data_IF_115283447478
#
_entry.id   IF_115283447478
#
_cell.length_a   1.000
_cell.length_b   1.000
_cell.length_c   1.000
_cell.angle_alpha   90.00
_cell.angle_beta   90.00
_cell.angle_gamma   90.00
#
_symmetry.space_group_name_H-M   'P 1'
#
loop_
_entity.id
_entity.type
_entity.pdbx_description
1 polymer ?
#
# COMPACT_ATOMS: atom_id res chain seq x y z
N UNK A 1 17.02 39.34 -34.89
CA UNK A 1 15.73 40.17 -35.07
C UNK A 1 15.35 38.98 -33.77
N UNK A 2 15.01 39.22 -32.55
CA UNK A 2 15.17 38.84 -31.34
C UNK A 2 13.63 39.39 -31.35
N UNK A 3 12.75 38.06 -31.08
CA UNK A 3 11.59 38.42 -30.58
C UNK A 3 11.36 37.93 -29.00
N UNK A 4 10.78 38.97 -28.45
CA UNK A 4 9.82 39.15 -27.11
C UNK A 4 9.71 37.79 -26.86
N UNK A 5 10.12 37.55 -25.79
CA UNK A 5 9.32 36.23 -24.49
C UNK A 5 8.69 37.31 -23.39
N UNK A 6 7.24 37.14 -23.52
CA UNK A 6 6.75 38.00 -22.24
C UNK A 6 6.88 37.35 -20.99
N UNK A 7 6.95 37.56 -20.24
CA UNK A 7 6.85 36.76 -18.95
C UNK A 7 5.59 36.26 -18.66
N UNK A 8 5.86 34.26 -18.27
CA UNK A 8 4.33 34.12 -17.90
C UNK A 8 3.88 34.68 -16.20
N UNK A 9 2.74 35.07 -16.31
CA UNK A 9 2.29 35.75 -14.47
C UNK A 9 2.21 34.80 -14.33
N UNK A 10 3.22 34.88 -12.86
CA UNK A 10 2.69 34.26 -11.49
C UNK A 10 1.40 34.05 -11.34
N UNK A 11 0.50 32.81 -11.42
CA UNK A 11 -0.64 32.76 -10.25
C UNK A 11 -0.19 32.25 -9.44
N UNK A 12 -0.64 33.59 -8.35
CA UNK A 12 -0.72 32.75 -7.07
C UNK A 12 -1.77 32.17 -6.53
N UNK A 13 -1.01 31.26 -6.18
CA UNK A 13 -1.64 29.70 -4.92
C UNK A 13 -2.30 30.33 -3.70
N UNK A 14 -3.29 31.44 -4.06
CA UNK A 14 -3.91 32.20 -3.36
C UNK A 14 -5.53 31.95 -2.43
N UNK A 15 -6.16 30.78 -3.60
CA UNK A 15 -7.37 30.61 -3.09
C UNK A 15 -7.76 29.77 -3.16
N UNK A 16 -7.25 28.29 -2.69
CA UNK A 16 -7.66 27.09 -2.52
C UNK A 16 -8.40 27.22 -1.18
N UNK A 17 -9.29 27.18 -0.87
CA UNK A 17 -10.61 27.98 0.16
C UNK A 17 -10.59 26.79 0.80
N UNK A 18 -9.40 26.25 2.31
CA UNK A 18 -9.45 25.70 2.94
C UNK A 18 -10.37 25.91 3.81
N UNK A 19 -11.38 26.76 4.22
CA UNK A 19 -12.45 26.73 5.28
C UNK A 19 -13.24 25.48 5.27
N UNK A 20 -12.78 24.33 4.56
CA UNK A 20 -13.79 22.88 4.64
C UNK A 20 -12.96 22.28 5.70
N UNK A 21 -11.75 22.04 5.50
CA UNK A 21 -11.35 21.59 6.75
C UNK A 21 -11.05 21.59 8.56
N UNK A 22 -12.15 21.36 9.12
CA UNK A 22 -11.77 21.64 10.49
C UNK A 22 -10.92 20.46 10.52
N UNK A 23 -9.88 20.91 11.98
CA UNK A 23 -8.48 20.19 12.25
C UNK A 23 -9.83 19.16 13.00
N UNK A 24 -11.09 19.43 13.83
CA UNK A 24 -11.46 18.77 14.60
C UNK A 24 -11.78 17.29 14.20
N UNK A 25 -12.06 16.70 12.64
CA UNK A 25 -12.19 15.77 12.27
C UNK A 25 -11.17 14.92 11.71
N UNK A 26 -9.97 15.12 12.08
CA UNK A 26 -8.67 14.40 12.07
C UNK A 26 -8.38 13.57 13.11
N UNK A 27 -8.89 14.11 14.10
CA UNK A 27 -8.43 13.67 16.10
C UNK A 27 -7.47 14.15 16.49
N UNK A 28 -6.35 14.53 15.45
CA UNK A 28 -5.14 15.57 15.95
C UNK A 28 -5.49 16.11 17.32
N UNK A 29 -5.00 16.46 18.48
CA UNK A 29 -5.37 17.30 19.23
C UNK A 29 -4.07 18.62 18.60
N UNK A 30 -4.56 20.06 18.93
CA UNK A 30 -3.90 20.96 18.40
C UNK A 30 -2.64 21.02 19.43
N UNK A 31 -2.44 20.42 20.25
CA UNK A 31 -1.33 20.12 21.01
C UNK A 31 -0.11 19.17 20.80
N UNK A 32 -0.33 18.15 20.03
CA UNK A 32 0.98 17.51 19.35
C UNK A 32 1.98 17.67 18.34
N UNK A 33 1.11 19.06 17.93
CA UNK A 33 2.35 19.60 16.94
C UNK A 33 3.22 20.80 17.36
N UNK A 34 3.00 21.31 18.35
CA UNK A 34 4.35 22.32 19.00
C UNK A 34 5.67 21.23 19.36
N UNK A 35 6.49 21.79 18.72
CA UNK A 35 7.66 21.37 19.17
C UNK A 35 8.08 21.72 20.49
N UNK A 36 8.52 20.09 21.14
CA UNK A 36 8.80 20.38 22.62
C UNK A 36 9.89 21.56 23.26
N UNK A 37 9.47 22.83 22.86
CA UNK A 37 10.45 23.70 23.21
C UNK A 37 10.48 24.03 24.51
N UNK A 38 11.93 23.42 25.78
CA UNK A 38 11.43 23.96 27.25
C UNK A 38 11.55 23.47 28.14
N UNK A 39 10.96 22.09 28.09
CA UNK A 39 11.26 21.06 29.47
C UNK A 39 12.18 21.00 29.33
N UNK A 40 13.42 21.53 30.00
CA UNK A 40 15.10 20.69 30.19
C UNK A 40 15.12 19.93 31.10
N UNK A 41 13.25 19.75 31.95
CA UNK A 41 13.75 18.39 33.26
C UNK A 41 13.64 17.16 32.91
N UNK A 42 13.34 17.23 31.39
CA UNK A 42 12.93 15.70 30.72
C UNK A 42 14.26 15.25 29.86
N UNK A 43 14.97 16.42 29.29
CA UNK A 43 16.40 15.89 28.62
C UNK A 43 17.51 15.22 29.47
N UNK A 44 18.43 14.35 29.12
CA UNK A 44 19.12 13.24 30.03
C UNK A 44 20.36 13.68 29.50
N UNK A 45 21.23 14.59 30.43
CA UNK A 45 22.63 14.65 29.83
C UNK A 45 23.93 13.90 30.83
N UNK A 46 24.86 13.44 30.31
CA UNK A 46 25.67 12.45 30.69
C UNK A 46 27.33 12.81 30.59
N UNK A 47 28.19 13.13 31.83
CA UNK A 47 29.20 13.82 31.90
C UNK A 47 30.08 12.37 32.67
N UNK A 48 31.11 12.34 31.14
CA UNK A 48 32.32 11.46 31.68
C UNK A 48 33.30 12.48 31.57
N UNK A 49 34.13 12.42 32.93
CA UNK A 49 35.28 12.75 33.16
C UNK A 49 36.35 12.04 34.55
N UNK A 50 37.32 11.33 34.91
CA UNK A 50 37.97 10.77 35.70
C UNK A 50 37.97 11.47 36.79
N UNK A 51 37.98 12.72 36.79
CA UNK A 51 38.03 13.89 38.41
C UNK A 51 36.64 14.14 38.83
N UNK A 52 36.30 13.49 39.80
CA UNK A 52 35.02 13.72 40.39
C UNK A 52 34.24 14.72 40.98
N UNK A 53 35.97 16.12 40.80
CA UNK A 53 35.78 17.69 41.27
C UNK A 53 34.93 18.37 39.99
N UNK A 54 35.11 17.56 38.29
CA UNK A 54 34.85 18.42 37.66
C UNK A 54 33.47 18.05 37.06
N UNK A 55 33.08 16.46 37.05
CA UNK A 55 31.76 16.15 37.27
C UNK A 55 31.01 16.56 38.15
N UNK A 56 31.31 17.21 39.55
CA UNK A 56 30.50 17.88 40.96
C UNK A 56 30.15 19.54 40.07
N UNK A 57 31.10 19.71 39.86
CA UNK A 57 30.87 21.73 39.11
C UNK A 57 30.10 21.67 38.03
N UNK A 58 30.36 20.54 37.00
CA UNK A 58 29.51 20.43 35.49
C UNK A 58 27.69 20.54 36.13
N UNK A 59 27.85 19.50 37.13
CA UNK A 59 26.66 18.92 37.65
C UNK A 59 25.69 20.44 37.89
N UNK A 60 26.73 20.97 38.91
CA UNK A 60 26.22 21.49 39.93
C UNK A 60 24.95 23.25 39.01
N UNK A 61 26.14 23.96 37.78
CA UNK A 61 25.80 24.43 36.96
C UNK A 61 24.90 23.93 36.38
N UNK A 62 24.74 22.60 35.81
CA UNK A 62 23.10 21.86 34.81
C UNK A 62 21.68 22.44 35.62
N UNK A 63 22.09 21.78 37.00
CA UNK A 63 20.96 21.58 37.38
C UNK A 63 20.93 23.33 38.34
N UNK A 64 21.32 24.04 38.34
CA UNK A 64 21.30 25.55 38.38
C UNK A 64 20.41 25.97 37.38
N UNK A 65 20.47 25.65 36.47
CA UNK A 65 19.61 25.72 34.97
C UNK A 65 18.76 25.15 34.49
N UNK A 66 17.93 24.10 35.82
CA UNK A 66 16.56 23.29 36.02
C UNK A 66 17.06 21.70 34.77
N UNK A 67 17.98 21.78 34.68
CA UNK A 67 18.62 20.30 33.75
C UNK A 67 18.65 19.49 35.30
N UNK A 68 17.49 18.08 35.18
CA UNK A 68 16.91 17.51 36.31
C UNK A 68 18.14 16.00 36.31
N UNK A 69 17.91 15.94 35.27
CA UNK A 69 18.42 14.66 34.43
C UNK A 69 20.26 14.26 34.51
N UNK A 70 21.03 14.74 35.24
CA UNK A 70 22.26 14.35 34.84
C UNK A 70 23.06 13.41 35.50
N UNK A 71 23.45 12.44 34.91
CA UNK A 71 24.13 11.00 35.21
C UNK A 71 25.32 11.54 34.88
N UNK A 72 26.22 10.68 35.39
CA UNK A 72 27.76 10.64 34.97
C UNK A 72 28.64 9.47 35.31
N UNK A 73 29.90 9.25 35.02
CA UNK A 73 31.04 8.41 35.48
C UNK A 73 32.12 9.05 35.04
N UNK A 74 33.05 8.10 36.38
CA UNK A 74 34.63 8.52 36.53
C UNK A 74 35.52 7.19 36.08
N UNK A 75 34.41 6.35 35.25
CA UNK A 75 35.50 5.43 34.70
C UNK A 75 35.00 5.61 33.42
N UNK A 76 36.14 5.44 32.91
CA UNK A 76 36.11 5.45 30.95
C UNK A 76 35.94 4.09 30.29
N UNK A 77 36.44 3.15 31.12
CA UNK A 77 36.47 2.00 30.60
C UNK A 77 35.00 1.84 30.14
N UNK A 78 33.92 1.79 30.94
CA UNK A 78 32.21 1.48 31.09
C UNK A 78 31.46 2.33 30.19
N UNK A 79 31.93 3.76 29.75
CA UNK A 79 31.68 4.73 29.44
C UNK A 79 30.75 4.48 28.42
N UNK A 80 30.68 4.03 26.96
CA UNK A 80 30.40 3.41 26.32
C UNK A 80 28.95 2.41 26.75
N UNK A 81 29.15 1.27 27.83
CA UNK A 81 28.36 0.44 27.84
C UNK A 81 26.93 1.13 28.62
N UNK A 82 27.98 2.17 29.77
CA UNK A 82 26.76 3.14 30.38
C UNK A 82 25.85 3.99 29.40
N UNK A 83 26.27 4.71 28.59
CA UNK A 83 26.00 5.41 27.41
C UNK A 83 24.37 4.77 26.93
N UNK A 84 25.05 3.49 26.59
CA UNK A 84 23.76 2.67 25.78
C UNK A 84 23.04 2.20 26.84
N UNK A 85 22.99 2.08 27.90
CA UNK A 85 21.97 1.65 29.06
C UNK A 85 21.20 3.11 29.74
N UNK A 86 21.62 4.62 28.99
CA UNK A 86 21.58 5.19 29.95
C UNK A 86 20.63 6.13 29.01
N UNK A 87 20.37 5.77 27.39
CA UNK A 87 20.01 6.54 26.53
C UNK A 87 19.94 8.00 26.90
N UNK A 88 21.00 8.79 27.19
CA UNK A 88 20.99 10.15 27.12
C UNK A 88 20.85 10.99 25.75
N UNK A 89 20.52 12.37 25.81
CA UNK A 89 20.30 13.00 24.67
C UNK A 89 21.32 13.87 24.61
N UNK A 90 22.18 14.00 25.74
CA UNK A 90 24.14 14.90 24.85
C UNK A 90 24.56 14.23 25.79
N UNK A 91 26.00 14.35 25.42
CA UNK A 91 27.38 13.63 26.26
C UNK A 91 28.32 14.95 26.18
N UNK A 92 28.84 14.94 27.70
CA UNK A 92 29.56 16.10 27.98
C UNK A 92 31.01 14.65 28.56
N UNK A 93 32.09 14.86 26.90
CA UNK A 93 33.21 13.67 27.34
C UNK A 93 34.49 14.40 27.82
N UNK A 94 35.55 14.08 28.50
CA UNK A 94 36.49 14.83 29.07
C UNK A 94 37.56 14.36 28.04
N UNK A 95 38.52 14.65 27.07
CA UNK A 95 39.47 13.73 26.58
C UNK A 95 40.59 13.68 27.17
N UNK A 96 40.81 14.06 28.49
CA UNK A 96 42.17 13.77 28.74
C UNK A 96 41.87 12.83 30.20
N UNK A 97 41.71 11.78 29.86
CA UNK A 97 41.37 10.71 31.00
C UNK A 97 42.33 9.36 30.77
N UNK A 98 43.15 8.69 32.27
CA UNK A 98 43.98 7.78 31.95
C UNK A 98 43.30 6.47 31.41
N UNK A 99 44.26 5.69 31.09
CA UNK A 99 43.86 4.37 30.46
C UNK A 99 42.63 4.61 29.28
N UNK A 100 41.60 5.07 28.69
CA UNK A 100 40.95 4.86 27.99
C UNK A 100 40.49 7.02 27.15
N UNK A 101 41.56 7.44 26.18
CA UNK A 101 41.17 8.38 25.79
C UNK A 101 39.77 8.94 25.12
N UNK A 102 38.99 10.34 25.57
CA UNK A 102 37.94 10.69 25.40
C UNK A 102 37.66 10.79 23.48
N UNK A 103 39.12 10.66 22.92
CA UNK A 103 38.88 10.58 21.40
C UNK A 103 38.62 9.26 20.74
N UNK A 104 39.04 8.09 22.36
CA UNK A 104 38.99 6.88 21.48
C UNK A 104 37.60 6.57 21.77
N UNK A 105 36.92 6.59 22.86
CA UNK A 105 35.00 6.96 23.25
C UNK A 105 33.99 7.82 22.17
N UNK A 106 34.81 8.53 21.69
CA UNK A 106 34.30 9.30 20.84
C UNK A 106 34.18 8.06 19.16
N UNK A 107 35.07 7.95 19.23
CA UNK A 107 35.40 7.03 18.32
C UNK A 107 34.36 5.81 18.02
N UNK A 108 34.44 5.07 19.36
CA UNK A 108 33.50 3.85 19.79
C UNK A 108 32.30 4.44 19.43
N UNK A 109 31.83 5.69 20.30
CA UNK A 109 30.22 5.90 19.93
C UNK A 109 29.80 6.56 18.68
N UNK A 110 30.51 6.95 17.35
CA UNK A 110 30.09 7.15 16.29
C UNK A 110 30.50 5.91 15.13
N UNK A 111 30.98 4.68 15.42
CA UNK A 111 30.95 3.05 15.30
C UNK A 111 29.73 2.44 15.20
N UNK A 112 28.99 2.61 16.61
CA UNK A 112 27.88 1.85 16.93
C UNK A 112 26.69 2.31 16.38
N UNK A 113 25.88 1.88 16.21
CA UNK A 113 24.61 2.26 14.71
C UNK A 113 23.67 3.32 16.08
N UNK A 114 23.55 2.71 17.13
CA UNK A 114 22.65 3.08 18.54
C UNK A 114 23.24 4.59 18.89
N UNK A 115 24.47 4.72 18.73
CA UNK A 115 25.24 5.82 19.86
C UNK A 115 25.33 6.77 18.69
N UNK A 116 26.11 6.51 17.28
CA UNK A 116 26.16 7.80 16.56
C UNK A 116 25.53 9.09 16.65
N UNK A 117 24.66 9.13 17.04
CA UNK A 117 23.69 10.30 16.37
C UNK A 117 23.83 10.86 17.99
N UNK A 118 24.10 10.80 18.82
CA UNK A 118 23.96 11.72 20.53
C UNK A 118 25.18 12.56 19.93
N UNK A 119 24.62 13.79 20.37
CA UNK A 119 25.57 14.93 20.47
C UNK A 119 26.51 14.83 22.07
N UNK A 120 27.67 15.05 21.02
CA UNK A 120 28.41 15.01 22.28
C UNK A 120 29.49 16.48 22.46
N UNK A 121 29.45 17.09 23.22
CA UNK A 121 30.73 18.63 23.71
C UNK A 121 31.81 17.70 24.64
N UNK A 122 32.81 18.00 23.57
CA UNK A 122 34.07 17.51 24.54
C UNK A 122 34.85 18.76 25.27
N UNK A 123 34.86 17.99 26.46
CA UNK A 123 35.93 19.33 27.36
C UNK A 123 37.51 19.23 27.28
N UNK A 124 38.08 19.84 27.24
CA UNK A 124 39.29 20.24 26.85
C UNK A 124 40.44 21.15 27.95
N UNK A 125 41.53 21.19 27.99
CA UNK A 125 42.68 22.39 28.44
C UNK A 125 42.80 23.47 27.13
N UNK A 126 42.94 24.89 27.90
CA UNK A 126 43.02 25.47 26.55
C UNK A 126 44.06 25.46 25.53
N UNK A 127 45.21 24.44 25.81
CA UNK A 127 46.12 24.79 24.72
C UNK A 127 46.64 23.87 23.94
N UNK A 128 45.43 23.06 23.66
CA UNK A 128 45.29 21.97 22.33
C UNK A 128 44.31 22.04 21.30
N UNK A 129 44.86 22.77 20.52
CA UNK A 129 44.01 23.30 19.18
C UNK A 129 44.14 22.17 18.15
N UNK A 130 44.69 21.01 18.18
CA UNK A 130 45.44 20.30 17.61
C UNK A 130 43.88 19.01 18.23
N UNK A 131 44.17 18.81 19.14
CA UNK A 131 43.51 17.91 19.80
C UNK A 131 41.90 18.57 19.52
N UNK A 132 41.17 19.65 19.22
CA UNK A 132 39.88 20.22 19.01
C UNK A 132 39.42 19.59 18.10
N UNK A 133 40.66 19.71 16.69
CA UNK A 133 40.25 19.58 15.68
C UNK A 133 40.14 18.22 15.43
N UNK A 134 40.70 17.24 15.32
CA UNK A 134 40.99 15.76 15.95
C UNK A 134 39.30 15.68 16.39
N UNK A 135 38.79 15.81 17.55
CA UNK A 135 37.76 15.94 17.94
C UNK A 135 36.37 16.21 17.33
N UNK A 136 36.20 17.42 16.77
CA UNK A 136 35.42 17.70 15.70
C UNK A 136 35.81 16.76 14.17
N UNK A 137 36.75 16.39 13.74
CA UNK A 137 36.49 15.53 12.15
C UNK A 137 36.15 13.75 12.64
N UNK A 138 36.30 13.59 13.73
CA UNK A 138 35.85 12.39 14.55
C UNK A 138 34.51 12.14 14.80
N UNK A 139 33.75 13.67 14.44
CA UNK A 139 31.88 13.63 14.95
C UNK A 139 32.09 14.24 16.04
N UNK A 140 32.42 14.80 17.13
CA UNK A 140 31.89 15.64 18.40
C UNK A 140 31.50 16.74 17.29
N UNK A 141 30.10 17.47 18.44
CA UNK A 141 29.39 18.20 17.80
C UNK A 141 29.62 19.37 18.48
N UNK A 142 30.69 19.64 19.44
CA UNK A 142 31.18 21.02 19.84
C UNK A 142 32.26 20.57 21.20
N UNK A 143 33.02 21.70 21.77
CA UNK A 143 34.00 21.48 22.59
C UNK A 143 33.92 22.92 23.62
N UNK A 144 34.40 22.84 24.97
CA UNK A 144 34.42 23.28 25.94
C UNK A 144 35.81 23.40 26.45
N UNK A 145 36.27 24.59 26.41
CA UNK A 145 37.69 24.84 27.79
C UNK A 145 37.70 24.35 28.98
N UNK A 146 38.17 23.79 29.45
CA UNK A 146 38.55 23.90 31.06
C UNK A 146 39.33 24.85 31.45
N UNK A 147 39.23 25.68 32.67
CA UNK A 147 37.86 25.28 33.61
C UNK A 147 36.40 25.79 32.72
N UNK A 148 35.70 25.10 33.42
CA UNK A 148 34.14 25.40 32.68
C UNK A 148 33.91 26.93 33.21
N UNK A 149 33.68 27.62 31.84
CA UNK A 149 32.32 29.21 32.04
C UNK A 149 30.94 28.84 31.68
N UNK A 150 30.11 28.46 32.72
CA UNK A 150 28.81 28.47 32.85
C UNK A 150 28.82 29.23 31.91
N UNK A 151 28.88 30.66 31.43
CA UNK A 151 28.16 31.32 29.98
C UNK A 151 28.20 31.05 28.54
N UNK A 152 29.56 30.14 28.98
CA UNK A 152 29.44 29.46 27.57
C UNK A 152 29.09 28.12 27.12
N UNK A 153 28.75 27.25 28.41
CA UNK A 153 28.22 25.94 28.39
C UNK A 153 26.91 25.61 28.20
N UNK A 154 26.02 26.57 28.95
CA UNK A 154 24.66 26.81 28.85
C UNK A 154 24.13 27.15 26.94
N UNK A 155 24.77 27.93 26.70
CA UNK A 155 23.93 28.26 25.55
C UNK A 155 24.71 26.80 24.14
N UNK A 156 25.69 25.93 25.00
CA UNK A 156 26.04 24.92 23.89
C UNK A 156 25.39 23.73 24.17
N UNK A 157 24.84 23.85 25.26
CA UNK A 157 24.37 22.43 25.96
C UNK A 157 22.97 22.80 25.21
N UNK A 158 21.78 23.93 25.14
CA UNK A 158 20.92 24.37 25.11
C UNK A 158 20.54 24.12 23.40
N UNK A 159 21.44 24.65 22.07
CA UNK A 159 21.15 24.44 21.22
C UNK A 159 21.43 22.90 20.74
N UNK A 160 22.31 21.83 21.14
CA UNK A 160 22.44 20.56 21.14
C UNK A 160 21.02 19.69 21.14
N UNK A 161 20.70 20.04 22.76
CA UNK A 161 19.36 19.37 23.29
C UNK A 161 18.52 20.02 22.34
N UNK A 162 18.37 20.98 21.85
CA UNK A 162 16.82 21.91 21.03
C UNK A 162 17.33 20.89 19.41
N UNK A 163 18.44 20.66 19.04
CA UNK A 163 18.55 19.76 17.89
C UNK A 163 18.36 18.40 18.20
N UNK A 164 18.51 17.78 19.23
CA UNK A 164 18.42 16.36 19.26
C UNK A 164 16.53 16.47 19.69
N UNK A 165 16.06 17.30 20.61
CA UNK A 165 14.75 17.25 20.18
C UNK A 165 13.73 17.44 19.15
N UNK A 166 14.51 18.22 18.34
CA UNK A 166 14.06 18.15 16.91
C UNK A 166 14.21 16.84 15.92
N UNK A 167 15.47 16.40 16.14
CA UNK A 167 15.85 15.64 15.18
C UNK A 167 14.46 13.71 15.90
N UNK A 168 14.59 13.51 17.26
CA UNK A 168 13.83 12.72 17.67
C UNK A 168 12.13 13.27 17.26
N UNK A 169 11.67 14.59 17.53
CA UNK A 169 10.22 14.30 16.89
C UNK A 169 9.88 14.33 15.59
N UNK A 170 11.54 14.39 14.45
CA UNK A 170 10.84 14.23 13.49
C UNK A 170 10.61 12.88 12.70
N UNK A 171 11.43 11.99 13.58
CA UNK A 171 11.61 10.45 13.27
C UNK A 171 10.22 10.03 13.96
N UNK A 172 9.92 10.41 14.96
CA UNK A 172 8.55 9.99 15.34
C UNK A 172 7.52 10.16 14.57
N UNK A 173 7.69 11.63 13.98
CA UNK A 173 6.41 11.79 13.40
C UNK A 173 6.17 11.40 11.81
N UNK A 174 7.68 11.14 11.92
CA UNK A 174 7.38 10.21 10.53
C UNK A 174 7.00 8.92 10.18
N UNK A 175 7.54 7.91 11.54
CA UNK A 175 7.00 6.98 12.02
C UNK A 175 5.64 6.57 12.27
N UNK A 176 4.86 7.82 13.17
CA UNK A 176 3.33 7.90 13.08
C UNK A 176 2.63 8.34 11.77
N UNK A 177 3.32 9.02 10.33
CA UNK A 177 3.11 9.12 8.93
C UNK A 177 2.97 7.80 8.55
N UNK A 178 3.97 6.83 8.70
CA UNK A 178 4.00 6.07 8.10
C UNK A 178 2.78 4.77 8.30
N UNK A 179 2.77 4.63 9.92
CA UNK A 179 1.66 3.91 10.30
C UNK A 179 0.38 4.45 9.74
N UNK A 180 -0.10 5.87 9.53
CA UNK A 180 -1.40 6.21 9.52
C UNK A 180 -1.64 6.01 8.16
N UNK A 181 -1.10 6.30 6.85
CA UNK A 181 -0.60 5.97 5.37
C UNK A 181 -0.61 4.42 5.25
N UNK A 182 -0.11 3.34 6.07
CA UNK A 182 -0.57 2.11 6.05
C UNK A 182 -1.82 1.62 6.00
N UNK A 183 -2.54 2.46 7.23
CA UNK A 183 -4.10 2.04 7.97
C UNK A 183 -4.66 2.33 6.79
N UNK A 184 -4.29 3.91 6.24
CA UNK A 184 -5.60 4.53 5.26
C UNK A 184 -5.56 3.45 3.92
N UNK A 185 -4.16 3.05 3.62
CA UNK A 185 -4.40 2.32 2.11
C UNK A 185 -5.09 1.25 2.76
N UNK A 186 -4.74 0.23 3.38
CA UNK A 186 -5.77 -0.71 3.79
C UNK A 186 -7.00 -0.43 4.12
N UNK A 187 -7.41 0.18 4.22
CA UNK A 187 -9.00 0.60 4.67
C UNK A 187 -9.73 0.80 2.96
N UNK A 188 -8.79 2.01 2.29
CA UNK A 188 -9.25 2.31 0.92
C UNK A 188 -8.98 0.51 -0.18
N UNK A 189 -8.71 0.12 -0.01
CA UNK A 189 -8.05 -1.07 -0.86
C UNK A 189 -9.66 -2.26 -0.17
N UNK A 190 -9.99 -2.38 0.80
CA UNK A 190 -11.07 -2.87 1.72
C UNK A 190 -12.53 -1.96 1.23
N UNK A 191 -12.46 -0.74 1.17
CA UNK A 191 -13.51 -0.63 0.68
C UNK A 191 -14.05 -0.62 -0.91
N UNK A 192 -13.06 0.06 -1.77
CA UNK A 192 -12.74 -0.91 -3.13
C UNK A 192 -13.60 -2.27 -3.49
N UNK A 193 -13.02 -3.18 -2.98
CA UNK A 193 -13.66 -4.84 -2.72
C UNK A 193 -15.04 -4.72 -2.21
N UNK A 194 -15.74 -4.16 -1.00
CA UNK A 194 -16.89 -3.85 -0.66
C UNK A 194 -17.51 -3.58 -1.48
N UNK A 195 -16.88 -2.52 -2.20
CA UNK A 195 -18.02 -1.54 -3.52
C UNK A 195 -17.99 -2.65 -4.48
N UNK A 196 -16.86 -3.28 -4.80
CA UNK A 196 -17.27 -4.39 -6.16
C UNK A 196 -18.16 -5.24 -5.78
N UNK A 197 -17.76 -5.96 -4.26
CA UNK A 197 -18.85 -7.60 -4.15
C UNK A 197 -20.24 -6.79 -4.23
N UNK A 198 -20.63 -5.54 -3.32
CA UNK A 198 -21.30 -4.95 -3.88
C UNK A 198 -21.83 -4.81 -5.23
N UNK A 199 -21.55 -4.37 -5.73
CA UNK A 199 -22.06 -4.30 -7.20
C UNK A 199 -22.60 -5.56 -8.21
N UNK A 200 -21.36 -6.11 -8.06
CA UNK A 200 -21.60 -7.31 -8.37
C UNK A 200 -23.03 -8.71 -7.94
N UNK A 201 -22.99 -8.22 -6.41
CA UNK A 201 -24.06 -8.66 -5.68
C UNK A 201 -25.28 -8.30 -6.57
N UNK A 202 -25.35 -7.19 -6.80
CA UNK A 202 -26.48 -6.00 -7.16
C UNK A 202 -27.29 -6.54 -8.25
N UNK A 203 -26.15 -7.17 -9.18
CA UNK A 203 -26.72 -7.44 -10.60
C UNK A 203 -27.19 -9.11 -10.61
N UNK A 204 -26.79 -9.52 -10.01
CA UNK A 204 -26.78 -11.01 -9.60
C UNK A 204 -28.37 -11.10 -8.85
N UNK A 205 -28.62 -10.35 -7.87
CA UNK A 205 -29.92 -10.66 -7.07
C UNK A 205 -31.11 -10.16 -7.90
N UNK A 206 -30.84 -9.83 -8.93
CA UNK A 206 -32.02 -9.53 -9.92
C UNK A 206 -32.24 -10.61 -10.69
N UNK A 207 -31.39 -11.74 -10.90
CA UNK A 207 -31.34 -13.00 -11.75
C UNK A 207 -31.55 -13.73 -10.90
N UNK A 208 -32.29 -14.13 -9.77
CA UNK A 208 -32.70 -14.60 -8.45
C UNK A 208 -31.79 -15.63 -8.16
N UNK A 209 -30.30 -14.95 -8.03
CA UNK A 209 -29.05 -15.60 -7.79
C UNK A 209 -28.42 -15.07 -6.45
N UNK A 210 -28.05 -15.98 -5.47
CA UNK A 210 -27.60 -15.24 -4.05
C UNK A 210 -26.05 -14.16 -3.84
N UNK A 211 -25.57 -14.25 -5.13
CA UNK A 211 -24.41 -13.47 -5.00
C UNK A 211 -23.03 -14.13 -4.53
N UNK A 212 -23.17 -15.59 -4.62
CA UNK A 212 -22.34 -16.22 -4.05
C UNK A 212 -21.57 -17.02 -5.41
N UNK A 213 -22.69 -17.12 -6.82
CA UNK A 213 -21.89 -17.21 -7.51
C UNK A 213 -20.88 -16.65 -8.48
N UNK A 214 -21.04 -15.17 -7.93
CA UNK A 214 -19.72 -14.22 -8.64
C UNK A 214 -18.40 -14.60 -7.50
N UNK A 215 -18.33 -14.60 -6.46
CA UNK A 215 -17.27 -14.79 -4.95
C UNK A 215 -16.27 -16.28 -6.06
N UNK A 216 -17.27 -17.32 -6.44
CA UNK A 216 -16.94 -18.78 -6.67
C UNK A 216 -16.07 -18.39 -8.01
N UNK A 217 -16.68 -17.46 -9.24
CA UNK A 217 -16.58 -17.39 -10.80
C UNK A 217 -14.98 -16.37 -10.39
N UNK A 218 -15.14 -15.47 -9.62
CA UNK A 218 -14.00 -15.07 -9.16
C UNK A 218 -12.53 -15.68 -8.63
N UNK A 219 -12.97 -17.05 -7.78
CA UNK A 219 -11.96 -17.63 -7.35
C UNK A 219 -11.37 -18.57 -8.42
N UNK A 220 -12.69 -18.75 -9.12
CA UNK A 220 -12.28 -20.30 -10.04
C UNK A 220 -10.98 -19.06 -11.27
N UNK A 221 -11.46 -17.92 -11.49
CA UNK A 221 -10.22 -17.47 -12.38
C UNK A 221 -8.90 -16.90 -11.91
N UNK A 222 -9.13 -17.02 -10.58
CA UNK A 222 -7.72 -16.62 -9.92
C UNK A 222 -6.94 -17.88 -9.63
N UNK A 223 -7.32 -19.07 -9.31
CA UNK A 223 -7.03 -20.62 -9.74
C UNK A 223 -6.42 -20.64 -11.05
N UNK A 224 -7.03 -20.42 -11.84
CA UNK A 224 -6.78 -20.56 -13.30
C UNK A 224 -5.13 -20.04 -13.87
N UNK A 225 -5.97 -18.76 -13.44
CA UNK A 225 -4.29 -18.00 -13.46
C UNK A 225 -3.09 -18.02 -12.81
N UNK A 226 -2.80 -18.70 -11.66
CA UNK A 226 -1.90 -18.94 -11.15
C UNK A 226 -1.93 -19.93 -11.65
N UNK A 227 -2.45 -20.97 -12.06
CA UNK A 227 -2.03 -22.32 -12.30
C UNK A 227 -1.88 -22.27 -14.20
N UNK A 228 -1.48 -20.95 -14.42
CA UNK A 228 -1.21 -20.67 -15.77
C UNK A 228 0.13 -19.83 -15.83
N UNK A 229 0.66 -19.91 -14.49
CA UNK A 229 2.09 -19.24 -14.40
C UNK A 229 2.01 -17.32 -14.31
N UNK A 230 0.56 -16.79 -14.42
CA UNK A 230 0.63 -15.18 -14.01
C UNK A 230 0.82 -14.89 -12.98
N UNK A 231 1.48 -13.63 -12.59
CA UNK A 231 1.87 -12.87 -11.54
C UNK A 231 1.04 -12.44 -10.41
N UNK A 232 1.04 -12.27 -9.40
CA UNK A 232 0.44 -12.26 -8.10
C UNK A 232 -0.79 -11.14 -8.33
N UNK A 233 -0.27 -10.18 -9.29
CA UNK A 233 -0.97 -8.71 -9.21
C UNK A 233 -2.20 -8.76 -10.54
N UNK A 234 -1.38 -9.89 -11.49
CA UNK A 234 -2.54 -10.40 -12.39
C UNK A 234 -3.83 -11.43 -11.65
N UNK A 235 -3.48 -12.33 -10.89
CA UNK A 235 -3.98 -13.02 -10.11
C UNK A 235 -5.28 -12.29 -9.01
N UNK A 236 -4.87 -11.17 -8.53
CA UNK A 236 -5.52 -10.19 -7.45
C UNK A 236 -6.50 -10.05 -8.49
N UNK A 237 -6.18 -9.18 -9.83
CA UNK A 237 -7.01 -8.11 -10.55
C UNK A 237 -8.04 -8.98 -11.46
N UNK A 238 -7.53 -10.51 -11.94
CA UNK A 238 -8.48 -11.05 -12.28
C UNK A 238 -9.72 -11.92 -11.92
N UNK A 239 -9.40 -12.20 -9.84
CA UNK A 239 -10.46 -12.04 -9.26
C UNK A 239 -11.40 -11.17 -8.94
N UNK A 240 -10.96 -10.17 -8.72
CA UNK A 240 -12.04 -9.28 -8.75
C UNK A 240 -12.44 -8.87 -9.95
N UNK A 241 -12.18 -8.55 -11.17
CA UNK A 241 -12.81 -7.82 -12.40
C UNK A 241 -13.78 -8.99 -12.70
N UNK A 242 -13.35 -10.67 -12.31
CA UNK A 242 -14.49 -11.53 -13.24
C UNK A 242 -15.09 -11.48 -12.43
N UNK A 243 -15.79 -10.65 -11.36
CA UNK A 243 -17.00 -10.90 -10.15
C UNK A 243 -17.81 -9.85 -11.20
N UNK A 244 -17.33 -8.87 -12.10
CA UNK A 244 -18.05 -7.91 -12.95
C UNK A 244 -18.62 -8.35 -14.21
N UNK A 245 -18.57 -9.68 -14.59
CA UNK A 245 -18.60 -10.15 -15.96
C UNK A 245 -19.78 -10.02 -16.38
N UNK A 246 -21.41 -10.43 -15.58
CA UNK A 246 -21.98 -9.81 -15.88
C UNK A 246 -23.23 -8.64 -15.51
N UNK A 247 -22.12 -8.12 -14.97
CA UNK A 247 -22.81 -6.66 -14.19
C UNK A 247 -24.12 -5.81 -15.57
N UNK A 248 -23.76 -6.06 -17.09
CA UNK A 248 -24.77 -5.61 -17.79
C UNK A 248 -25.96 -5.96 -17.48
N UNK A 249 -26.47 -7.16 -17.34
CA UNK A 249 -27.81 -7.76 -16.68
C UNK A 249 -28.35 -6.56 -15.86
N UNK A 250 -27.91 -5.52 -14.99
CA UNK A 250 -28.77 -4.50 -14.89
C UNK A 250 -29.52 -3.82 -15.21
N UNK A 251 -29.35 -3.85 -16.84
CA UNK A 251 -29.87 -2.97 -18.25
C UNK A 251 -30.76 -4.42 -18.84
N UNK A 252 -30.69 -5.21 -18.55
CA UNK A 252 -32.01 -5.91 -19.01
C UNK A 252 -33.45 -6.02 -18.33
N UNK A 253 -34.22 -5.89 -19.49
CA UNK A 253 -35.54 -5.97 -18.85
C UNK A 253 -36.36 -6.96 -18.04
N UNK A 254 -37.06 -6.94 -17.01
CA UNK A 254 -37.47 -8.30 -15.95
C UNK A 254 -38.13 -9.53 -16.68
N UNK A 255 -38.96 -8.69 -17.54
CA UNK A 255 -39.55 -9.64 -18.64
C UNK A 255 -39.01 -10.44 -19.65
N UNK A 256 -37.83 -10.30 -19.73
CA UNK A 256 -36.73 -11.23 -20.51
C UNK A 256 -35.96 -12.21 -18.83
N UNK A 257 -34.91 -11.29 -18.74
CA UNK A 257 -34.43 -11.92 -17.30
C UNK A 257 -34.83 -12.72 -16.28
N UNK A 258 -36.01 -12.69 -15.98
CA UNK A 258 -36.73 -13.42 -15.18
C UNK A 258 -37.74 -14.42 -15.98
N UNK A 259 -37.35 -14.64 -17.32
CA UNK A 259 -38.69 -15.71 -18.12
C UNK A 259 -38.32 -16.95 -17.50
N UNK A 260 -39.49 -17.80 -17.18
CA UNK A 260 -39.35 -18.86 -16.95
C UNK A 260 -39.28 -20.31 -17.64
N UNK A 261 -38.94 -19.83 -19.24
CA UNK A 261 -39.29 -20.36 -20.56
C UNK A 261 -38.11 -20.07 -21.36
N UNK A 262 -38.08 -20.91 -22.33
CA UNK A 262 -37.07 -20.38 -23.74
C UNK A 262 -37.01 -18.72 -23.85
N UNK A 263 -35.93 -18.55 -24.04
CA UNK A 263 -36.16 -17.54 -24.62
C UNK A 263 -36.41 -17.02 -26.33
N UNK A 264 -36.43 -16.57 -26.73
CA UNK A 264 -37.39 -16.25 -28.53
C UNK A 264 -36.31 -15.18 -29.21
N UNK A 265 -35.90 -15.62 -30.62
CA UNK A 265 -34.36 -15.35 -31.00
C UNK A 265 -34.72 -13.62 -30.44
N UNK A 266 -35.47 -13.21 -30.27
CA UNK A 266 -35.76 -11.56 -30.40
C UNK A 266 -35.16 -11.06 -28.68
N UNK A 267 -35.72 -11.66 -28.10
CA UNK A 267 -35.31 -11.99 -26.44
C UNK A 267 -33.98 -12.75 -26.61
N UNK A 268 -33.39 -13.25 -27.09
CA UNK A 268 -32.03 -13.88 -26.99
C UNK A 268 -31.08 -13.13 -27.56
N UNK A 269 -31.45 -11.79 -28.37
CA UNK A 269 -30.83 -10.37 -28.84
C UNK A 269 -30.81 -9.37 -27.88
N UNK A 270 -31.92 -9.51 -26.95
CA UNK A 270 -31.88 -8.61 -26.20
C UNK A 270 -30.75 -8.95 -24.99
N UNK A 271 -31.08 -9.90 -24.19
CA UNK A 271 -30.14 -10.70 -23.57
C UNK A 271 -29.00 -10.52 -24.08
N UNK A 272 -28.18 -11.05 -24.94
CA UNK A 272 -27.06 -10.55 -25.62
C UNK A 272 -26.04 -9.61 -25.04
N UNK A 273 -27.00 -8.28 -25.48
CA UNK A 273 -26.73 -7.10 -24.66
C UNK A 273 -26.16 -6.88 -23.40
N UNK A 274 -26.29 -7.44 -22.93
CA UNK A 274 -25.52 -7.37 -21.31
C UNK A 274 -24.12 -7.50 -21.39
N UNK A 275 -23.60 -8.02 -22.24
CA UNK A 275 -21.99 -8.02 -22.71
C UNK A 275 -22.05 -6.04 -22.93
N UNK A 276 -22.43 -5.51 -24.06
CA UNK A 276 -22.28 -4.17 -24.23
C UNK A 276 -22.82 -3.56 -23.29
N UNK A 277 -23.93 -3.61 -22.15
CA UNK A 277 -24.58 -3.03 -21.31
C UNK A 277 -23.68 -3.21 -20.02
N UNK A 278 -22.67 -3.85 -19.73
CA UNK A 278 -21.30 -4.46 -19.05
C UNK A 278 -20.63 -3.24 -19.15
N UNK A 279 -19.74 -2.93 -20.45
CA UNK A 279 -19.12 -1.54 -20.47
C UNK A 279 -19.64 -0.50 -20.10
N UNK A 280 -21.38 0.32 -20.87
CA UNK A 280 -21.78 1.22 -19.90
C UNK A 280 -21.60 1.26 -18.56
N UNK A 281 -21.91 0.44 -17.92
CA UNK A 281 -22.18 0.50 -16.05
C UNK A 281 -20.63 1.06 -16.12
N UNK A 282 -19.47 0.35 -15.99
CA UNK A 282 -18.20 0.10 -15.89
C UNK A 282 -17.85 1.44 -16.20
N UNK A 283 -17.55 2.02 -17.33
CA UNK A 283 -16.87 3.22 -17.82
C UNK A 283 -17.41 4.31 -18.58
N UNK A 284 -19.03 4.44 -18.62
CA UNK A 284 -19.69 5.81 -19.53
C UNK A 284 -19.60 5.68 -20.49
N UNK A 285 -19.04 4.81 -21.31
CA UNK A 285 -18.92 4.47 -22.43
C UNK A 285 -20.05 4.82 -23.88
N UNK A 286 -20.19 5.63 -24.91
CA UNK A 286 -21.53 5.79 -25.27
C UNK A 286 -21.31 4.19 -26.76
N UNK A 287 -21.95 4.14 -27.92
CA UNK A 287 -22.61 3.24 -28.82
C UNK A 287 -21.14 3.42 -29.96
N UNK A 288 -20.62 4.75 -30.07
CA UNK A 288 -19.67 4.30 -30.81
C UNK A 288 -18.35 4.18 -30.47
N UNK A 289 -17.61 3.99 -28.98
CA UNK A 289 -17.03 3.48 -28.25
C UNK A 289 -16.61 1.89 -28.60
N UNK A 290 -18.13 1.25 -28.26
CA UNK A 290 -18.35 -0.01 -28.66
C UNK A 290 -17.77 -0.87 -30.07
N UNK A 291 -18.08 0.38 -30.87
CA UNK A 291 -17.67 -0.20 -32.40
C UNK A 291 -15.78 0.43 -32.51
N UNK A 292 -15.62 0.95 -31.64
CA UNK A 292 -14.12 1.30 -31.50
C UNK A 292 -13.48 0.06 -31.20
N UNK A 293 -13.83 -0.71 -29.66
CA UNK A 293 -13.87 -1.20 -28.81
C UNK A 293 -13.54 -2.69 -29.64
N UNK A 294 -14.85 -3.12 -30.26
CA UNK A 294 -14.94 -4.30 -31.41
C UNK A 294 -13.80 -4.39 -32.48
N UNK A 295 -12.92 -3.04 -32.80
CA UNK A 295 -11.95 -3.03 -34.12
C UNK A 295 -10.60 -3.50 -33.10
N UNK A 296 -10.76 -2.79 -31.93
CA UNK A 296 -9.27 -3.10 -31.06
C UNK A 296 -9.19 -4.51 -30.53
N UNK A 297 -10.17 -4.84 -30.32
CA UNK A 297 -10.25 -6.48 -29.83
C UNK A 297 -9.99 -7.34 -31.06
N UNK A 298 -10.33 -6.86 -32.04
CA UNK A 298 -9.48 -7.44 -33.22
C UNK A 298 -8.96 -7.45 -33.44
N UNK A 299 -7.92 -6.26 -33.26
CA UNK A 299 -6.41 -5.97 -33.46
C UNK A 299 -5.42 -6.03 -32.15
N UNK A 300 -5.74 -6.84 -31.41
CA UNK A 300 -4.78 -7.27 -29.99
C UNK A 300 -4.79 -5.63 -29.40
N UNK A 301 -5.05 -4.58 -29.80
CA UNK A 301 -4.88 -3.19 -29.58
C UNK A 301 -4.98 -2.93 -27.74
N UNK A 302 -4.47 -2.72 -26.71
CA UNK A 302 -4.68 -2.21 -25.55
C UNK A 302 -5.68 -0.87 -25.90
N UNK A 303 -7.12 -0.92 -25.73
CA UNK A 303 -7.46 0.92 -26.01
C UNK A 303 -7.78 1.35 -24.65
N UNK A 304 -7.62 0.54 -23.15
CA UNK A 304 -8.21 1.00 -22.08
C UNK A 304 -6.59 1.42 -21.13
N UNK A 305 -5.96 2.12 -22.09
CA UNK A 305 -5.15 3.26 -21.31
C UNK A 305 -5.49 4.41 -20.92
N UNK A 306 -7.10 5.05 -21.16
CA UNK A 306 -7.52 5.89 -21.01
C UNK A 306 -8.57 5.64 -19.49
N UNK A 307 -8.35 4.53 -18.56
CA UNK A 307 -9.07 4.31 -17.52
C UNK A 307 -7.99 4.41 -16.46
N UNK A 308 -8.23 5.54 -15.77
CA UNK A 308 -7.37 5.25 -14.38
C UNK A 308 -7.52 4.28 -13.51
N UNK A 309 -8.27 2.71 -13.40
CA UNK A 309 -8.74 1.85 -13.29
C UNK A 309 -8.31 0.70 -13.92
N UNK A 310 -6.95 0.23 -13.97
CA UNK A 310 -6.69 -1.56 -14.53
C UNK A 310 -8.27 -2.48 -14.57
N UNK A 311 -7.93 -2.51 -13.01
CA UNK A 311 -9.39 -3.26 -12.80
C UNK A 311 -10.67 -3.05 -13.63
N UNK A 312 -11.53 -1.77 -13.25
CA UNK A 312 -12.42 -1.50 -14.66
C UNK A 312 -12.00 -1.74 -16.13
N UNK A 313 -10.85 -1.65 -16.49
CA UNK A 313 -10.69 -1.92 -17.83
C UNK A 313 -10.74 -3.37 -18.08
N UNK A 314 -9.98 -4.05 -17.14
CA UNK A 314 -10.10 -5.62 -17.05
C UNK A 314 -11.69 -6.33 -17.05
N UNK A 315 -12.31 -5.65 -16.30
CA UNK A 315 -13.24 -6.32 -15.96
C UNK A 315 -14.62 -5.75 -17.61
N UNK A 316 -14.75 -4.74 -17.91
CA UNK A 316 -14.66 -4.44 -19.37
C UNK A 316 -14.62 -5.18 -20.01
N UNK A 317 -13.35 -6.08 -20.32
CA UNK A 317 -12.82 -6.83 -21.26
C UNK A 317 -13.54 -7.67 -21.27
N UNK A 318 -13.21 -8.28 -19.78
CA UNK A 318 -14.07 -9.37 -19.04
C UNK A 318 -15.84 -9.41 -19.75
N UNK A 319 -16.10 -8.87 -19.59
CA UNK A 319 -17.96 -8.71 -19.78
C UNK A 319 -18.58 -8.51 -21.10
N UNK A 320 -17.91 -8.19 -21.97
CA UNK A 320 -17.64 -8.32 -23.16
C UNK A 320 -17.24 -9.89 -24.10
N UNK A 321 -16.50 -10.52 -23.48
CA UNK A 321 -15.21 -11.49 -23.80
C UNK A 321 -16.22 -13.13 -23.49
N UNK A 322 -16.53 -13.15 -22.58
CA UNK A 322 -17.16 -13.88 -21.50
C UNK A 322 -18.16 -15.03 -22.39
N UNK A 323 -18.33 -14.65 -23.33
CA UNK A 323 -19.22 -15.80 -24.00
C UNK A 323 -19.15 -15.44 -25.26
N UNK A 324 -17.94 -15.30 -25.65
CA UNK A 324 -16.98 -15.74 -26.94
C UNK A 324 -16.34 -17.23 -26.89
N UNK A 325 -16.35 -17.82 -27.54
CA UNK A 325 -15.77 -19.09 -27.75
C UNK A 325 -14.55 -20.05 -28.92
N UNK A 326 -13.97 -20.54 -28.31
CA UNK A 326 -13.04 -20.77 -28.79
C UNK A 326 -12.89 -21.20 -30.37
N UNK A 327 -14.28 -21.82 -30.69
CA UNK A 327 -14.12 -21.87 -32.29
C UNK A 327 -15.05 -20.81 -33.38
N UNK A 328 -15.07 -19.86 -32.57
CA UNK A 328 -15.84 -18.38 -32.98
C UNK A 328 -17.29 -18.22 -32.72
N UNK A 329 -18.03 -19.23 -32.66
CA UNK A 329 -19.57 -19.57 -32.41
C UNK A 329 -19.76 -18.48 -31.18
N UNK A 330 -19.36 -17.90 -30.50
CA UNK A 330 -19.46 -17.18 -29.64
C UNK A 330 -20.19 -15.77 -30.06
N UNK A 331 -20.25 -14.90 -28.77
CA UNK A 331 -20.74 -13.64 -29.26
C UNK A 331 -20.42 -12.58 -27.82
N UNK A 332 -20.57 -11.38 -28.09
CA UNK A 332 -21.13 -10.52 -29.16
C UNK A 332 -20.31 -10.42 -30.26
N UNK A 333 -18.87 -10.86 -31.32
CA UNK A 333 -18.37 -9.92 -31.71
C UNK A 333 -17.81 -11.95 -32.66
N UNK A 334 -17.81 -12.61 -32.41
CA UNK A 334 -17.23 -13.68 -33.02
C UNK A 334 -16.11 -14.31 -33.14
N UNK A 335 -15.30 -13.85 -31.80
CA UNK A 335 -13.93 -13.76 -32.12
C UNK A 335 -13.37 -15.57 -31.95
N UNK A 336 -12.39 -15.62 -32.52
CA UNK A 336 -12.04 -17.71 -32.70
C UNK A 336 -10.42 -17.56 -31.59
N UNK A 337 -10.19 -18.26 -31.09
CA UNK A 337 -8.69 -19.19 -30.51
C UNK A 337 -8.22 -18.18 -29.66
N UNK A 338 -7.10 -17.57 -29.99
CA UNK A 338 -6.23 -15.97 -29.30
C UNK A 338 -6.64 -15.14 -29.79
N UNK A 339 -7.77 -14.58 -30.60
CA UNK A 339 -7.95 -13.36 -30.54
C UNK A 339 -9.47 -12.80 -29.44
N UNK A 340 -9.96 -14.12 -28.73
CA UNK A 340 -10.74 -13.33 -27.42
C UNK A 340 -9.14 -13.37 -26.46
N UNK A 341 -9.43 -12.05 -25.34
CA UNK A 341 -8.78 -11.60 -24.53
C UNK A 341 -8.45 -13.39 -23.31
N UNK A 342 -7.33 -12.98 -22.77
CA UNK A 342 -6.90 -14.27 -21.80
C UNK A 342 -7.98 -14.16 -20.73
N UNK A 343 -8.19 -12.83 -20.24
CA UNK A 343 -9.25 -13.18 -19.22
C UNK A 343 -10.61 -13.32 -19.32
N UNK A 344 -11.09 -13.31 -20.79
CA UNK A 344 -12.27 -13.39 -21.12
C UNK A 344 -12.34 -15.05 -21.39
N UNK A 345 -11.22 -15.80 -22.03
CA UNK A 345 -11.27 -17.28 -22.04
C UNK A 345 -11.38 -17.92 -20.72
N UNK A 346 -10.36 -17.35 -19.58
CA UNK A 346 -10.60 -18.14 -17.99
C UNK A 346 -11.74 -17.51 -17.36
N UNK A 347 -12.47 -16.47 -17.81
CA UNK A 347 -13.73 -16.26 -17.19
C UNK A 347 -14.92 -16.83 -17.87
N UNK A 348 -14.69 -17.38 -18.78
CA UNK A 348 -15.51 -18.29 -19.70
C UNK A 348 -15.94 -19.95 -19.03
N UNK A 349 -14.32 -20.24 -18.87
CA UNK A 349 -14.04 -21.76 -18.18
C UNK A 349 -14.95 -21.55 -16.72
N UNK A 350 -14.44 -20.26 -15.92
CA UNK A 350 -15.11 -20.51 -14.49
C UNK A 350 -16.26 -20.29 -14.27
N UNK A 351 -17.12 -19.51 -14.99
CA UNK A 351 -18.51 -19.22 -15.02
C UNK A 351 -19.15 -20.55 -15.64
N UNK A 352 -19.19 -20.84 -16.31
CA UNK A 352 -19.87 -22.34 -17.24
C UNK A 352 -19.41 -22.87 -16.49
N UNK A 353 -18.49 -23.70 -15.89
CA UNK A 353 -18.23 -24.22 -14.78
C UNK A 353 -19.01 -24.04 -13.26
N UNK A 354 -18.95 -23.33 -13.15
CA UNK A 354 -19.92 -22.87 -11.72
C UNK A 354 -21.32 -22.68 -11.86
N UNK A 355 -22.14 -22.36 -13.53
CA UNK A 355 -23.32 -22.69 -13.79
C UNK A 355 -23.50 -24.09 -13.76
N UNK A 356 -22.88 -25.37 -14.49
CA UNK A 356 -23.08 -26.48 -14.66
C UNK A 356 -23.47 -27.20 -12.77
N UNK A 357 -22.27 -26.82 -11.70
CA UNK A 357 -22.06 -27.50 -10.55
C UNK A 357 -23.04 -26.74 -8.92
N UNK A 358 -23.30 -26.01 -10.03
CA UNK A 358 -24.84 -24.94 -8.81
C UNK A 358 -26.15 -25.39 -9.10
N UNK A 359 -26.93 -25.65 -8.09
CA UNK A 359 -28.08 -25.49 -8.13
C UNK A 359 -28.73 -24.35 -8.94
N UNK A 360 -29.51 -24.01 -10.09
CA UNK A 360 -30.49 -22.89 -10.62
C UNK A 360 -31.78 -23.25 -10.25
N UNK A 361 -33.03 -22.26 -10.00
CA UNK A 361 -34.35 -22.44 -9.89
C UNK A 361 -34.84 -23.36 -10.72
N UNK A 362 -34.52 -23.38 -11.84
CA UNK A 362 -35.00 -24.59 -12.66
C UNK A 362 -33.76 -25.63 -13.63
N UNK A 363 -32.94 -25.56 -12.96
CA UNK A 363 -31.73 -26.94 -13.04
C UNK A 363 -30.95 -27.45 -11.81
N UNK A 364 -31.45 -28.74 -11.52
CA UNK A 364 -30.30 -29.23 -10.32
C UNK A 364 -29.04 -29.13 -10.69
N UNK A 365 -28.00 -29.04 -10.14
CA UNK A 365 -26.65 -29.71 -10.13
C UNK A 365 -26.28 -30.54 -10.83
N UNK A 366 -25.25 -30.55 -11.66
CA UNK A 366 -24.58 -31.71 -11.80
C UNK A 366 -23.53 -32.24 -10.99
N UNK A 367 -23.54 -34.07 -11.15
CA UNK A 367 -22.33 -34.25 -10.31
C UNK A 367 -20.82 -33.48 -10.92
N UNK A 368 -20.33 -33.39 -9.74
CA UNK A 368 -18.87 -32.54 -10.17
C UNK A 368 -17.82 -33.68 -11.02
N UNK A 369 -17.86 -34.70 -10.96
CA UNK A 369 -17.27 -35.24 -12.33
C UNK A 369 -17.82 -35.21 -13.77
N UNK A 370 -19.49 -34.87 -13.77
CA UNK A 370 -19.79 -34.38 -15.49
C UNK A 370 -19.45 -32.44 -15.29
N UNK A 371 -19.62 -32.54 -14.76
CA UNK A 371 -18.96 -30.97 -14.69
C UNK A 371 -17.79 -30.93 -15.52
N UNK A 372 -16.51 -31.80 -15.06
CA UNK A 372 -15.44 -31.79 -15.44
C UNK A 372 -15.11 -32.35 -16.81
N UNK A 373 -15.98 -33.58 -17.27
CA UNK A 373 -16.02 -34.08 -18.04
C UNK A 373 -16.62 -33.12 -19.39
N UNK A 374 -18.29 -32.30 -19.13
CA UNK A 374 -18.49 -31.14 -20.43
C UNK A 374 -17.64 -30.37 -20.27
N UNK A 375 -16.58 -29.92 -19.29
CA UNK A 375 -15.51 -28.95 -19.61
C UNK A 375 -14.32 -29.58 -20.99
N UNK A 376 -14.01 -30.59 -20.35
CA UNK A 376 -13.23 -31.44 -21.38
C UNK A 376 -13.65 -31.91 -22.55
N UNK A 377 -14.69 -31.97 -23.16
CA UNK A 377 -15.73 -32.05 -24.00
C UNK A 377 -15.94 -30.88 -25.20
N UNK A 378 -15.51 -29.86 -23.82
CA UNK A 378 -15.57 -28.63 -24.91
C UNK A 378 -14.50 -27.97 -25.15
N UNK A 379 -13.38 -28.67 -25.05
CA UNK A 379 -12.09 -28.13 -25.01
C UNK A 379 -11.50 -28.42 -26.70
N UNK A 380 -10.96 -26.81 -26.93
CA UNK A 380 -10.95 -26.86 -28.32
C UNK A 380 -12.16 -26.06 -29.26
N UNK A 381 -13.13 -26.19 -28.74
CA UNK A 381 -14.60 -26.02 -29.20
C UNK A 381 -15.27 -24.71 -28.39
N UNK A 382 -15.68 -24.70 -27.43
CA UNK A 382 -16.28 -23.96 -26.40
C UNK A 382 -15.22 -23.15 -25.89
N UNK A 383 -13.53 -23.98 -25.42
CA UNK A 383 -12.91 -23.00 -24.36
C UNK A 383 -11.71 -23.15 -24.86
N UNK A 384 -10.68 -22.41 -24.74
CA UNK A 384 -9.37 -22.54 -24.63
C UNK A 384 -8.72 -23.69 -24.00
N UNK A 385 -8.40 -24.59 -24.78
CA UNK A 385 -7.65 -25.94 -24.77
C UNK A 385 -6.74 -25.67 -23.25
N UNK A 386 -5.85 -24.79 -23.29
CA UNK A 386 -4.80 -23.92 -22.36
C UNK A 386 -5.35 -24.43 -20.59
N UNK A 387 -6.58 -23.42 -20.96
CA UNK A 387 -7.23 -22.66 -19.52
C UNK A 387 -8.06 -23.92 -18.97
N UNK A 388 -8.32 -24.86 -19.80
CA UNK A 388 -9.26 -26.29 -19.56
C UNK A 388 -7.93 -26.91 -18.37
N UNK A 389 -6.81 -26.99 -19.26
CA UNK A 389 -5.85 -28.24 -18.65
C UNK A 389 -5.19 -27.40 -17.22
N UNK A 390 -5.20 -25.98 -17.33
CA UNK A 390 -5.05 -25.14 -16.14
C UNK A 390 -6.08 -25.77 -15.03
N UNK A 391 -7.38 -25.11 -15.40
CA UNK A 391 -8.54 -25.46 -14.58
C UNK A 391 -8.47 -27.03 -14.04
N UNK A 392 -8.43 -27.88 -14.94
CA UNK A 392 -8.44 -29.68 -13.86
C UNK A 392 -7.31 -30.03 -13.65
N UNK A 393 -6.39 -28.98 -13.53
CA UNK A 393 -5.00 -29.54 -12.55
C UNK A 393 -5.28 -29.04 -11.27
N UNK A 394 -6.03 -28.21 -10.94
CA UNK A 394 -6.51 -27.83 -9.45
C UNK A 394 -7.91 -28.32 -8.99
N UNK A 395 -8.24 -29.05 -9.29
CA UNK A 395 -9.02 -30.03 -9.22
C UNK A 395 -10.13 -29.83 -7.64
N UNK A 396 -8.71 -30.31 -6.69
CA UNK A 396 -9.36 -30.48 -5.12
C UNK A 396 -9.30 -28.80 -4.68
N UNK A 397 -8.63 -27.62 -5.13
CA UNK A 397 -8.94 -26.41 -5.29
C UNK A 397 -10.19 -26.21 -5.33
N UNK A 398 -10.82 -26.58 -6.50
CA UNK A 398 -11.92 -25.83 -7.28
C UNK A 398 -13.06 -26.99 -6.79
N UNK A 399 -12.78 -27.83 -5.96
CA UNK A 399 -13.69 -28.36 -5.05
C UNK A 399 -13.56 -27.84 -3.86
N UNK A 400 -12.82 -27.23 -3.40
CA UNK A 400 -12.87 -26.72 -2.01
C UNK A 400 -13.26 -25.21 -2.02
N UNK A 401 -13.24 -24.26 -3.29
CA UNK A 401 -13.55 -23.53 -3.34
C UNK A 401 -15.30 -23.09 -3.63
N UNK A 402 -15.79 -23.99 -4.07
CA UNK A 402 -17.08 -24.66 -4.32
C UNK A 402 -18.10 -25.19 -3.30
N UNK A 403 -17.18 -26.11 -1.90
CA UNK A 403 -17.84 -26.35 -0.86
C UNK A 403 -17.82 -24.94 0.35
N UNK A 404 -16.80 -24.41 -0.21
CA UNK A 404 -16.77 -23.29 0.69
C UNK A 404 -17.57 -22.24 1.10
N UNK A 405 -18.24 -21.77 -0.29
CA UNK A 405 -19.20 -20.84 -0.91
C UNK A 405 -20.32 -22.09 -1.14
N UNK A 406 -20.80 -22.94 -1.30
CA UNK A 406 -22.39 -23.65 -1.44
C UNK A 406 -23.20 -22.54 -0.66
N UNK A 407 -24.30 -22.68 -1.63
CA UNK A 407 -25.75 -22.62 -0.95
C UNK A 407 -26.27 -23.12 0.46
N UNK A 408 -26.80 -22.22 1.19
CA UNK A 408 -27.91 -22.94 2.61
C UNK A 408 -28.42 -23.92 1.60
N UNK A 409 -28.72 -25.02 2.60
CA UNK A 409 -29.67 -25.63 1.98
C UNK A 409 -31.15 -25.66 2.44
#
# INVERSE_FOLDING_TARGET
MLAELEPVAESTFSDLDLKGFSSAKLGFKKTDWSIPCQDTSLQKIFIIDDEELNIRVAKKYLRTWGFERVDSTTDPANAVYRIQQEEPDLILLDIMMPEVSGLQILEDLRSDESTRHLPVIILTAHAEEEIKHEALELGANDFLSKPIDPMDMLPRVRNLLALRAQQNFLLRSSEMLEAEVRRRTAALVKAEQNIINCLARAAEYRDNDTGRHVIRVGGYAALIAEAMGFDETFVKLIQDAAKLHDVGKIGIPDSILLKTGKLDPDECSVMRKHCSMGIHVLQQCDESDFEAFRRHVQMGANILDEIDSPLLALASRIALTHHEKWDGSGYPFGLAGEQIPMEGRITAVADVFDALSTRRPYKPAFPLEKCFAILMEGKGTHFDPQVVDAFLSRKDTVVAIQMRYSEPE
#
